data_IF_664024619603
#
_entry.id   IF_664024619603
#
_cell.length_a   1.000
_cell.length_b   1.000
_cell.length_c   1.000
_cell.angle_alpha   90.00
_cell.angle_beta   90.00
_cell.angle_gamma   90.00
#
_symmetry.space_group_name_H-M   'P 1'
#
loop_
_entity.id
_entity.type
_entity.pdbx_description
1 polymer ?
#
# COMPACT_ATOMS: atom_id res chain seq x y z
N UNK A 1 -0.24 -14.67 -13.16
CA UNK A 1 0.18 -13.00 -12.92
C UNK A 1 2.24 -12.72 -13.08
N UNK A 2 2.23 -11.83 -14.01
CA UNK A 2 3.19 -11.43 -13.97
C UNK A 2 4.21 -10.09 -12.97
N UNK A 3 5.23 -10.51 -12.54
CA UNK A 3 5.42 -10.17 -11.75
C UNK A 3 7.52 -9.91 -11.60
N UNK A 4 7.69 -9.69 -12.68
CA UNK A 4 9.62 -9.81 -12.92
C UNK A 4 10.53 -9.20 -11.76
N UNK A 5 9.54 -8.33 -11.61
CA UNK A 5 10.60 -6.94 -10.70
C UNK A 5 10.49 -7.34 -9.26
N UNK A 6 9.49 -7.94 -8.62
CA UNK A 6 9.32 -8.75 -7.19
C UNK A 6 10.10 -9.75 -7.75
N UNK A 7 10.04 -10.68 -8.40
CA UNK A 7 10.67 -12.35 -8.60
C UNK A 7 12.53 -11.93 -8.68
N UNK A 8 12.67 -10.67 -9.12
CA UNK A 8 14.38 -10.31 -8.87
C UNK A 8 14.79 -9.73 -7.61
N UNK A 9 13.48 -8.84 -6.79
CA UNK A 9 13.79 -8.29 -5.97
C UNK A 9 14.29 -10.05 -4.38
N UNK A 10 12.86 -11.04 -4.51
CA UNK A 10 13.33 -12.10 -3.78
C UNK A 10 14.27 -13.05 -4.54
N UNK A 11 15.06 -12.97 -5.53
CA UNK A 11 16.46 -13.68 -5.53
C UNK A 11 17.41 -12.83 -5.08
N UNK A 12 17.38 -11.78 -4.81
CA UNK A 12 18.64 -10.63 -3.85
C UNK A 12 18.42 -10.64 -2.99
N UNK A 13 17.33 -10.80 -2.17
CA UNK A 13 16.55 -11.01 -0.64
C UNK A 13 16.49 -11.79 0.09
N UNK A 14 15.54 -11.61 0.86
CA UNK A 14 15.32 -12.57 2.04
C UNK A 14 13.78 -12.98 1.76
N UNK A 15 12.98 -14.09 1.57
CA UNK A 15 11.76 -14.28 1.60
C UNK A 15 11.41 -15.22 3.29
N UNK A 16 10.79 -14.29 4.09
CA UNK A 16 10.06 -14.31 5.26
C UNK A 16 9.08 -15.44 4.88
N UNK A 17 8.93 -16.78 4.81
CA UNK A 17 7.80 -17.59 4.99
C UNK A 17 6.66 -17.55 6.03
N UNK A 18 7.15 -16.87 7.16
CA UNK A 18 6.44 -17.26 8.11
C UNK A 18 6.53 -15.47 8.88
N UNK A 19 6.43 -14.44 7.99
CA UNK A 19 5.97 -13.00 8.37
C UNK A 19 4.26 -13.08 8.13
N UNK A 20 3.43 -12.51 9.18
CA UNK A 20 2.10 -12.76 9.62
C UNK A 20 1.71 -11.09 9.57
N UNK A 21 0.30 -10.66 8.66
CA UNK A 21 -0.78 -9.55 9.12
C UNK A 21 -1.65 -9.54 9.52
N UNK A 22 -2.30 -8.79 9.95
CA UNK A 22 -3.34 -8.83 10.40
C UNK A 22 -4.44 -9.52 9.34
N UNK A 23 -5.66 -9.58 9.59
CA UNK A 23 -6.86 -10.19 8.77
C UNK A 23 -7.07 -8.94 7.62
N UNK A 24 -7.21 -7.93 8.16
CA UNK A 24 -7.80 -6.60 7.16
C UNK A 24 -6.77 -5.40 7.23
N UNK A 25 -6.97 -4.47 6.46
CA UNK A 25 -5.99 -3.56 6.31
C UNK A 25 -5.86 -2.60 7.81
N UNK A 26 -6.93 -1.88 8.04
CA UNK A 26 -6.60 -0.64 9.47
C UNK A 26 -5.38 -1.54 10.34
N UNK A 27 -6.21 -2.60 10.68
CA UNK A 27 -5.20 -3.16 11.95
C UNK A 27 -3.41 -3.44 11.35
N UNK A 28 -3.53 -4.31 10.40
CA UNK A 28 -1.81 -4.53 9.99
C UNK A 28 -1.77 -3.08 9.80
N UNK A 29 -2.12 -2.09 8.81
CA UNK A 29 -1.63 -0.61 8.81
C UNK A 29 -1.36 0.08 10.49
N UNK A 30 -2.12 -0.01 11.42
CA UNK A 30 -2.11 0.35 12.55
C UNK A 30 -0.61 -0.10 13.33
N UNK A 31 -0.86 -1.47 12.98
CA UNK A 31 0.39 -2.16 13.89
C UNK A 31 1.75 -2.02 13.33
N UNK A 32 1.91 -2.00 11.99
CA UNK A 32 2.73 -1.23 11.29
C UNK A 32 3.31 -0.06 11.71
N UNK A 33 2.53 1.07 11.83
CA UNK A 33 2.73 2.42 12.27
C UNK A 33 3.72 2.28 13.75
N UNK A 34 2.83 1.74 14.37
CA UNK A 34 2.93 1.90 16.05
C UNK A 34 3.79 0.83 16.55
N UNK A 35 4.15 -0.53 15.97
CA UNK A 35 4.93 -1.57 16.50
C UNK A 35 4.23 -1.96 17.70
N UNK A 36 3.17 -2.29 17.43
CA UNK A 36 2.51 -2.74 18.53
C UNK A 36 1.10 -3.61 17.67
N UNK A 37 0.62 -4.56 18.91
CA UNK A 37 -0.78 -5.31 18.46
C UNK A 37 -1.34 -4.21 18.50
N UNK A 38 -2.42 -4.53 17.24
CA UNK A 38 -3.43 -3.60 16.97
C UNK A 38 -4.39 -3.60 18.05
N UNK A 39 -4.80 -4.94 18.69
CA UNK A 39 -5.51 -5.20 19.78
C UNK A 39 -5.40 -4.46 20.69
N UNK A 40 -4.49 -4.11 21.06
CA UNK A 40 -4.06 -3.37 22.39
C UNK A 40 -4.40 -1.55 22.72
N UNK A 41 -4.90 -0.94 21.31
CA UNK A 41 -5.33 0.38 21.00
C UNK A 41 -6.57 0.09 20.40
N UNK A 42 -7.51 -0.66 20.32
CA UNK A 42 -8.98 -0.34 20.14
C UNK A 42 -9.00 -0.75 18.48
N UNK A 43 -8.02 -1.44 18.02
CA UNK A 43 -7.68 -1.54 16.45
C UNK A 43 -7.96 -3.12 16.37
N UNK A 44 -8.85 -3.89 16.85
CA UNK A 44 -9.20 -5.32 16.66
C UNK A 44 -9.41 -5.63 14.62
N UNK A 45 -10.28 -5.63 14.93
CA UNK A 45 -11.43 -6.57 13.54
C UNK A 45 -11.87 -4.97 12.92
N UNK A 46 -12.13 -4.25 12.88
CA UNK A 46 -13.00 -3.14 11.78
C UNK A 46 -11.87 -2.60 10.50
N UNK A 47 -12.27 -2.06 9.82
CA UNK A 47 -11.69 -1.15 8.79
C UNK A 47 -12.75 0.21 9.36
N UNK A 48 -11.66 1.35 9.42
CA UNK A 48 -12.44 2.48 9.43
C UNK A 48 -13.02 2.99 8.24
N UNK A 49 -14.63 2.94 7.79
CA UNK A 49 -14.84 3.36 6.91
C UNK A 49 -15.13 4.68 6.58
N UNK A 50 -15.76 4.71 5.16
CA UNK A 50 -15.57 6.54 5.13
C UNK A 50 -16.74 7.06 5.50
N UNK A 51 -17.67 6.58 6.70
CA UNK A 51 -18.41 7.13 7.40
C UNK A 51 -18.33 7.12 9.06
N UNK A 52 -16.86 7.02 9.10
CA UNK A 52 -16.61 7.05 10.61
C UNK A 52 -15.49 8.18 10.45
N UNK A 53 -15.97 8.85 11.93
CA UNK A 53 -15.26 9.47 12.35
C UNK A 53 -13.82 9.69 12.96
N UNK A 54 -13.32 8.11 13.44
CA UNK A 54 -12.07 7.61 14.17
C UNK A 54 -11.26 7.33 13.34
N UNK A 55 -10.11 7.09 13.98
CA UNK A 55 -8.40 7.71 13.67
C UNK A 55 -7.84 6.40 13.94
N UNK A 56 -6.51 6.23 13.68
CA UNK A 56 -5.39 5.92 14.88
C UNK A 56 -5.56 6.27 16.03
N UNK A 57 -5.54 6.25 17.49
CA UNK A 57 -5.39 6.86 18.40
C UNK A 57 -4.18 7.69 18.22
N UNK A 58 -4.50 8.87 19.20
CA UNK A 58 -3.80 10.21 19.23
C UNK A 58 -2.64 10.24 20.05
N UNK A 59 -2.35 9.26 20.88
CA UNK A 59 -1.97 8.80 22.06
C UNK A 59 -0.97 7.85 21.37
N UNK A 60 -0.95 7.08 20.20
CA UNK A 60 -0.16 6.60 20.21
C UNK A 60 0.85 6.74 18.86
N UNK A 61 1.90 6.35 19.15
CA UNK A 61 3.49 6.70 18.41
C UNK A 61 3.43 6.25 17.46
N UNK A 62 4.03 6.74 16.09
CA UNK A 62 3.80 5.92 14.73
C UNK A 62 5.60 5.69 14.87
N UNK A 63 6.08 5.08 13.86
CA UNK A 63 7.21 4.86 13.25
C UNK A 63 7.74 5.98 13.23
N UNK A 64 7.19 6.45 12.02
CA UNK A 64 6.95 8.45 11.59
C UNK A 64 7.76 9.49 12.79
N UNK A 65 7.19 9.51 13.86
CA UNK A 65 7.13 10.38 15.02
C UNK A 65 8.89 9.39 15.45
N UNK A 66 9.12 8.93 15.56
CA UNK A 66 10.60 8.07 16.23
C UNK A 66 11.07 8.46 15.50
N UNK A 67 11.18 8.03 13.65
CA UNK A 67 12.53 8.82 13.09
C UNK A 67 12.62 10.42 12.85
N UNK A 68 11.39 10.62 12.89
CA UNK A 68 11.49 12.39 13.42
C UNK A 68 12.50 12.64 13.93
N UNK A 69 12.19 12.31 15.52
CA UNK A 69 13.13 12.51 16.70
C UNK A 69 14.75 11.82 16.50
N UNK A 70 14.94 10.98 15.52
CA UNK A 70 16.46 10.12 15.24
C UNK A 70 17.09 10.72 14.01
N UNK A 71 16.35 12.09 13.55
CA UNK A 71 16.71 12.97 12.40
C UNK A 71 16.52 12.80 10.95
N UNK A 72 15.95 11.88 10.73
CA UNK A 72 15.01 11.59 9.73
C UNK A 72 13.98 12.41 9.36
N UNK A 73 14.48 13.68 8.60
CA UNK A 73 14.12 14.76 8.05
C UNK A 73 12.95 14.29 7.16
N UNK A 74 13.20 13.36 6.00
CA UNK A 74 12.74 13.03 4.84
C UNK A 74 11.69 11.38 5.38
N UNK A 75 10.45 11.56 5.50
CA UNK A 75 9.45 10.51 5.84
C UNK A 75 8.28 10.67 5.19
N UNK A 76 8.42 10.42 4.01
CA UNK A 76 7.02 10.19 3.13
C UNK A 76 6.08 9.11 3.34
N UNK A 77 5.05 8.97 2.97
CA UNK A 77 4.18 7.95 2.77
C UNK A 77 3.16 8.53 1.47
N UNK A 78 3.21 7.59 0.31
CA UNK A 78 2.71 7.81 -0.98
C UNK A 78 2.18 6.85 -0.67
N UNK A 79 0.13 6.88 -1.39
CA UNK A 79 -0.33 6.00 -1.43
C UNK A 79 -1.38 6.03 -0.45
N UNK A 80 -2.33 4.71 -0.09
CA UNK A 80 -2.96 5.00 1.08
C UNK A 80 -2.70 4.82 2.47
N UNK A 81 -3.51 5.63 2.94
CA UNK A 81 -3.18 5.77 4.45
C UNK A 81 -4.48 5.04 5.15
N UNK A 82 -5.15 4.76 5.32
CA UNK A 82 -6.56 4.13 5.75
C UNK A 82 -6.41 4.23 7.77
N UNK A 83 -5.79 4.82 8.33
CA UNK A 83 -5.77 5.19 9.51
C UNK A 83 -6.59 6.23 10.40
N UNK A 84 -7.63 7.05 9.47
CA UNK A 84 -8.35 8.31 10.16
C UNK A 84 -8.18 9.18 8.68
N UNK A 85 -9.56 9.76 8.10
CA UNK A 85 -9.92 10.25 7.20
C UNK A 85 -10.25 11.72 7.41
N UNK A 86 -11.17 11.75 8.47
CA UNK A 86 -12.57 13.04 9.16
C UNK A 86 -11.78 14.16 10.16
N UNK A 87 -10.68 13.77 10.70
CA UNK A 87 -9.90 14.62 11.73
C UNK A 87 -8.25 14.85 11.54
N UNK A 88 -8.07 16.09 11.35
CA UNK A 88 -6.91 16.20 10.65
C UNK A 88 -5.63 15.86 11.36
N UNK A 89 -6.54 15.60 12.90
CA UNK A 89 -5.01 14.90 13.64
C UNK A 89 -4.65 13.22 13.49
N UNK A 90 -5.85 12.96 12.37
CA UNK A 90 -5.50 11.59 12.44
C UNK A 90 -4.52 11.66 10.64
N UNK A 91 -4.27 12.91 9.87
CA UNK A 91 -3.44 12.65 8.86
C UNK A 91 -2.03 12.58 8.72
N UNK A 92 -1.72 11.32 7.97
CA UNK A 92 -0.12 11.32 8.10
C UNK A 92 0.54 12.61 8.48
N UNK A 93 0.11 13.75 7.89
CA UNK A 93 1.36 15.06 8.37
C UNK A 93 1.12 15.43 9.95
N UNK A 94 0.15 15.01 10.66
CA UNK A 94 -0.18 15.17 12.58
C UNK A 94 0.30 13.65 13.11
N UNK A 95 1.20 12.79 12.09
CA UNK A 95 1.51 11.54 12.72
C UNK A 95 2.97 11.12 12.21
N UNK A 96 3.53 12.04 12.10
CA UNK A 96 5.68 12.01 11.60
C UNK A 96 5.50 12.13 10.52
N UNK A 97 5.15 11.98 9.56
CA UNK A 97 5.30 12.26 8.15
C UNK A 97 5.50 13.76 7.92
N UNK A 98 6.52 13.90 6.84
CA UNK A 98 7.00 15.43 6.45
C UNK A 98 6.46 15.28 4.91
N UNK A 99 6.00 14.44 4.83
CA UNK A 99 5.17 14.45 3.32
C UNK A 99 4.27 13.32 3.26
N UNK A 100 2.98 13.53 2.35
CA UNK A 100 2.01 12.53 2.42
C UNK A 100 1.05 12.89 1.01
N UNK A 101 1.25 12.14 -0.22
CA UNK A 101 0.86 12.19 -1.24
C UNK A 101 -0.09 11.23 -1.89
N UNK A 102 -1.29 10.87 -1.51
CA UNK A 102 -2.23 10.04 -1.89
C UNK A 102 -3.58 9.79 -1.45
N UNK A 103 -4.54 9.09 -1.00
CA UNK A 103 -5.74 8.90 -0.14
C UNK A 103 -5.83 8.14 1.14
N UNK A 104 -6.75 8.87 1.96
CA UNK A 104 -6.89 8.54 3.37
C UNK A 104 -7.72 7.70 3.38
N UNK A 105 -9.02 6.95 2.52
CA UNK A 105 -9.99 6.15 2.76
C UNK A 105 -9.31 4.65 2.39
N UNK A 106 -9.47 3.91 2.63
CA UNK A 106 -9.22 2.44 2.12
C UNK A 106 -9.68 1.68 0.47
N UNK A 107 -10.30 2.63 -0.11
CA UNK A 107 -10.08 2.37 -1.41
C UNK A 107 -10.54 3.71 -2.08
N UNK A 108 -10.40 3.66 -3.34
CA UNK A 108 -10.52 4.49 -4.05
C UNK A 108 -10.91 4.19 -5.72
N UNK A 109 -11.14 5.03 -6.65
CA UNK A 109 -11.32 4.78 -8.29
C UNK A 109 -10.03 5.64 -8.38
N UNK A 110 -9.36 3.90 -9.63
CA UNK A 110 -8.11 4.54 -9.66
C UNK A 110 -7.94 5.69 -10.87
N UNK A 111 -9.16 6.08 -11.55
CA UNK A 111 -8.91 7.04 -12.62
C UNK A 111 -9.15 8.56 -11.84
N UNK A 112 -10.38 8.36 -11.09
CA UNK A 112 -10.95 9.67 -11.08
C UNK A 112 -10.54 10.21 -9.64
N UNK A 113 -10.15 9.20 -8.98
CA UNK A 113 -9.25 9.19 -7.97
C UNK A 113 -10.15 9.50 -6.66
N UNK A 114 -12.02 8.98 -6.45
CA UNK A 114 -12.71 9.25 -5.45
C UNK A 114 -13.19 8.41 -4.41
N UNK A 115 -13.46 8.81 -3.67
CA UNK A 115 -13.92 7.68 -2.50
C UNK A 115 -15.66 7.98 -2.32
N UNK A 116 -16.81 7.61 -2.40
CA UNK A 116 -18.09 7.79 -2.24
C UNK A 116 -18.44 8.43 -3.05
N UNK A 117 -17.66 8.82 -4.58
CA UNK A 117 -18.10 10.32 -5.27
C UNK A 117 -17.36 11.57 -4.80
N UNK A 118 -16.69 11.71 -3.68
CA UNK A 118 -16.16 12.80 -3.52
C UNK A 118 -14.33 12.34 -4.02
N UNK A 119 -13.86 13.45 -3.78
CA UNK A 119 -12.48 13.22 -4.42
C UNK A 119 -11.30 13.12 -3.59
N UNK A 120 -10.92 11.86 -2.79
CA UNK A 120 -9.92 11.32 -2.27
C UNK A 120 -8.47 11.14 -2.39
N UNK A 121 -7.78 12.62 -2.97
CA UNK A 121 -6.70 12.52 -3.66
C UNK A 121 -5.91 13.82 -2.35
N UNK A 122 -4.65 14.20 -2.55
CA UNK A 122 -3.99 14.84 -1.28
C UNK A 122 -2.55 15.14 -1.72
N UNK A 123 -2.30 16.21 -1.61
CA UNK A 123 -0.96 16.39 -1.59
C UNK A 123 -0.64 17.40 -0.09
N UNK A 124 0.21 16.43 0.47
CA UNK A 124 0.18 16.76 1.88
C UNK A 124 -1.16 17.51 3.31
N UNK A 125 -1.65 18.72 3.01
CA UNK A 125 -2.55 19.17 3.92
C UNK A 125 -4.09 19.29 3.12
N UNK A 126 -3.55 19.57 1.88
CA UNK A 126 -4.64 20.11 0.65
C UNK A 126 -5.15 18.90 -0.14
N UNK A 127 -6.24 18.44 -0.64
CA UNK A 127 -6.84 17.20 -1.74
C UNK A 127 -6.29 18.13 -2.59
N UNK A 128 -5.74 17.51 -3.88
CA UNK A 128 -5.26 17.97 -5.32
C UNK A 128 -5.74 17.07 -6.39
N UNK A 129 -5.77 18.20 -7.33
CA UNK A 129 -6.71 17.37 -8.74
C UNK A 129 -5.94 16.47 -10.05
N UNK A 130 -5.22 15.73 -9.33
CA UNK A 130 -4.28 15.33 -10.16
C UNK A 130 -5.17 14.30 -11.48
N UNK A 131 -4.49 14.21 -12.74
CA UNK A 131 -5.18 13.47 -13.37
C UNK A 131 -4.12 12.12 -13.70
N UNK A 132 -4.33 10.53 -13.86
CA UNK A 132 -3.80 9.88 -14.11
C UNK A 132 -4.61 8.57 -13.47
N UNK A 133 -3.58 7.27 -13.56
CA UNK A 133 -3.61 6.23 -13.01
C UNK A 133 -3.20 6.15 -11.41
N UNK A 134 -3.89 5.69 -10.44
CA UNK A 134 -3.48 6.12 -9.29
C UNK A 134 -1.57 5.15 -8.84
N UNK A 135 -2.16 3.85 -9.41
CA UNK A 135 -0.55 3.38 -9.31
C UNK A 135 0.59 3.56 -10.07
N UNK A 136 0.20 4.71 -11.13
CA UNK A 136 1.87 5.47 -11.86
C UNK A 136 1.52 6.61 -10.87
N UNK A 137 0.74 7.48 -10.48
CA UNK A 137 0.78 8.40 -9.46
C UNK A 137 1.62 8.26 -8.72
N UNK A 138 1.17 6.82 -7.79
CA UNK A 138 1.76 6.85 -6.75
C UNK A 138 3.56 6.71 -6.75
N UNK A 139 3.93 5.71 -8.06
CA UNK A 139 5.40 5.21 -8.42
C UNK A 139 6.11 6.53 -9.10
N UNK A 140 5.14 7.30 -9.48
CA UNK A 140 5.86 8.89 -9.94
C UNK A 140 6.50 9.86 -9.06
N UNK A 141 5.42 9.63 -7.98
CA UNK A 141 5.81 10.69 -6.94
C UNK A 141 6.93 10.20 -5.38
N UNK A 142 6.92 8.50 -5.76
CA UNK A 142 7.62 7.85 -4.49
C UNK A 142 9.67 8.21 -5.21
N UNK A 143 9.42 8.17 -6.65
CA UNK A 143 10.69 8.62 -7.46
C UNK A 143 10.51 9.80 -7.33
N UNK A 144 10.23 10.97 -7.71
CA UNK A 144 10.59 11.98 -7.01
C UNK A 144 10.72 12.50 -5.71
N UNK A 145 10.55 11.88 -4.26
CA UNK A 145 10.62 11.59 -3.35
C UNK A 145 12.71 11.47 -3.18
N UNK A 146 12.83 10.07 -3.68
CA UNK A 146 13.96 9.87 -3.73
C UNK A 146 14.95 10.64 -4.46
N UNK A 147 15.05 11.12 -5.54
CA UNK A 147 15.12 12.03 -6.43
C UNK A 147 15.99 13.42 -5.80
N UNK A 148 14.66 14.17 -5.19
CA UNK A 148 15.01 15.02 -4.26
C UNK A 148 15.82 15.29 -2.57
N UNK A 149 15.66 13.65 -2.02
CA UNK A 149 16.35 13.33 -1.16
C UNK A 149 17.89 13.44 -1.08
N UNK A 150 18.58 14.23 0.04
CA UNK A 150 19.82 14.48 -0.04
C UNK A 150 20.40 13.06 0.09
N UNK A 151 21.38 12.40 -0.72
CA UNK A 151 22.00 11.02 -1.01
C UNK A 151 22.66 10.76 0.56
N UNK A 152 23.76 11.63 1.08
CA UNK A 152 23.83 11.45 2.29
C UNK A 152 22.84 11.34 3.69
N UNK A 153 21.42 12.04 3.78
CA UNK A 153 20.93 12.10 4.63
C UNK A 153 19.60 10.74 3.97
N UNK A 154 19.15 10.32 5.90
CA UNK A 154 18.45 9.49 6.46
C UNK A 154 17.41 9.65 5.95
N UNK A 155 16.20 8.47 5.38
CA UNK A 155 14.96 9.03 4.97
C UNK A 155 14.30 7.56 5.27
N UNK A 156 12.47 7.55 5.39
CA UNK A 156 11.93 6.74 5.55
C UNK A 156 11.25 7.62 3.93
N UNK A 157 10.51 5.96 3.53
CA UNK A 157 9.28 5.84 2.24
C UNK A 157 8.83 4.47 2.19
N UNK A 158 7.16 5.06 2.68
CA UNK A 158 6.26 4.32 3.13
C UNK A 158 5.36 4.45 1.59
N UNK A 159 5.82 3.55 0.62
CA UNK A 159 4.78 3.53 -0.46
C UNK A 159 3.80 2.20 -0.66
N UNK A 160 2.71 2.79 -0.42
CA UNK A 160 0.99 2.11 0.23
C UNK A 160 0.40 1.87 -1.19
N UNK A 161 0.87 1.05 -2.24
CA UNK A 161 -0.18 0.98 -3.53
C UNK A 161 -1.76 0.35 -2.96
N UNK A 162 -2.57 0.92 -3.38
CA UNK A 162 -4.08 0.39 -3.31
C UNK A 162 -4.27 -0.49 -4.35
N UNK A 163 -3.17 -0.62 -5.50
CA UNK A 163 -3.78 -1.86 -6.02
C UNK A 163 -3.31 -3.13 -5.35
N UNK A 164 -4.04 -4.49 -5.61
CA UNK A 164 -4.92 -4.76 -6.34
C UNK A 164 -6.10 -4.60 -5.52
N UNK A 165 -6.47 -3.82 -5.26
CA UNK A 165 -7.66 -3.63 -3.98
C UNK A 165 -8.72 -2.74 -4.92
N UNK A 166 -10.23 -3.62 -4.75
CA UNK A 166 -11.30 -3.19 -5.63
C UNK A 166 -11.65 -1.90 -5.37
N UNK A 167 -12.37 -0.97 -6.51
CA UNK A 167 -12.78 -1.36 -7.88
C UNK A 167 -11.32 -2.10 -8.21
N UNK A 168 -11.63 -3.47 -9.25
CA UNK A 168 -10.67 -3.73 -10.51
C UNK A 168 -11.06 -2.88 -11.41
N UNK A 169 -9.79 -1.78 -11.90
CA UNK A 169 -9.70 -0.94 -12.65
C UNK A 169 -8.09 -1.26 -12.86
N UNK A 170 -8.00 -1.22 -14.37
CA UNK A 170 -6.59 -1.37 -15.39
C UNK A 170 -6.52 -0.77 -16.31
N UNK A 171 -5.32 -0.38 -16.92
CA UNK A 171 -5.00 0.98 -18.31
C UNK A 171 -5.04 -0.48 -19.40
N UNK A 172 -5.47 -0.04 -20.37
CA UNK A 172 -5.58 -0.92 -21.40
C UNK A 172 -4.39 -1.48 -21.79
N UNK A 173 -3.43 -1.13 -21.97
CA UNK A 173 -1.60 -1.19 -21.99
C UNK A 173 -1.20 -2.69 -21.04
N UNK A 174 -1.98 -2.89 -20.00
CA UNK A 174 -1.65 -3.61 -19.16
C UNK A 174 -2.67 -5.25 -18.83
N UNK A 175 -3.67 -4.57 -19.36
CA UNK A 175 -4.56 -6.01 -19.86
C UNK A 175 -4.10 -6.68 -21.15
N UNK A 176 -3.76 -5.65 -21.80
CA UNK A 176 -2.89 -6.63 -23.69
C UNK A 176 -1.95 -7.41 -22.99
N UNK A 177 -1.29 -7.61 -21.56
CA UNK A 177 -0.15 -8.16 -21.32
C UNK A 177 -0.69 -9.86 -20.67
N UNK A 178 -2.01 -9.89 -21.01
CA UNK A 178 -2.91 -11.30 -21.00
C UNK A 178 -4.00 -11.36 -21.69
N UNK A 179 -4.26 -10.39 -22.27
CA UNK A 179 -5.14 -10.70 -23.18
C UNK A 179 -5.65 -9.62 -24.38
N UNK A 180 -5.32 -9.91 -26.01
CA UNK A 180 -5.96 -9.31 -27.17
C UNK A 180 -7.42 -9.37 -27.28
N UNK A 181 -8.18 -9.90 -26.47
CA UNK A 181 -9.26 -10.58 -26.91
C UNK A 181 -10.36 -9.72 -25.51
N UNK A 182 -10.65 -8.77 -25.04
CA UNK A 182 -10.74 -8.35 -23.61
C UNK A 182 -12.69 -8.83 -23.87
N UNK A 183 -13.09 -8.43 -24.69
CA UNK A 183 -14.26 -8.14 -24.95
C UNK A 183 -15.60 -9.23 -24.78
N UNK A 184 -14.50 -10.32 -25.35
CA UNK A 184 -15.08 -11.79 -25.39
C UNK A 184 -14.80 -12.35 -24.48
N UNK A 185 -14.18 -12.42 -23.59
CA UNK A 185 -13.89 -13.01 -22.17
C UNK A 185 -15.76 -12.62 -21.66
N UNK A 186 -15.30 -14.04 -20.76
CA UNK A 186 -16.10 -14.10 -20.05
C UNK A 186 -16.52 -13.38 -18.28
N UNK A 187 -17.03 -13.07 -18.14
CA UNK A 187 -16.95 -11.53 -16.55
C UNK A 187 -15.85 -12.32 -15.40
N UNK A 188 -16.37 -13.79 -15.32
CA UNK A 188 -14.77 -14.11 -14.30
C UNK A 188 -13.27 -13.68 -15.47
N UNK A 189 -13.13 -14.06 -16.19
CA UNK A 189 -11.84 -13.68 -17.00
C UNK A 189 -11.30 -12.49 -16.90
N UNK A 190 -12.56 -12.13 -17.43
CA UNK A 190 -12.17 -10.20 -17.67
C UNK A 190 -11.56 -9.38 -16.02
N UNK A 191 -12.36 -9.98 -14.92
CA UNK A 191 -11.85 -9.59 -13.82
C UNK A 191 -10.60 -10.12 -13.53
N UNK A 192 -10.09 -11.50 -14.00
CA UNK A 192 -8.93 -12.25 -13.39
C UNK A 192 -8.15 -11.44 -14.91
N UNK A 193 -8.53 -11.19 -15.54
CA UNK A 193 -7.12 -10.02 -16.54
C UNK A 193 -6.75 -8.99 -15.65
N UNK A 194 -8.48 -8.02 -15.64
CA UNK A 194 -7.84 -6.87 -14.85
C UNK A 194 -7.14 -6.89 -13.59
N UNK A 195 -7.55 -7.67 -12.88
CA UNK A 195 -6.40 -7.82 -11.48
C UNK A 195 -5.28 -8.25 -12.12
N UNK A 196 -5.03 -9.30 -12.61
CA UNK A 196 -3.32 -9.82 -13.11
C UNK A 196 -2.93 -8.48 -13.63
N UNK A 197 -3.26 -7.36 -14.56
CA UNK A 197 -2.79 -6.15 -14.85
C UNK A 197 -2.33 -5.57 -14.11
N UNK A 198 -3.62 -5.10 -12.76
CA UNK A 198 -3.54 -4.32 -11.69
C UNK A 198 -1.77 -4.37 -10.79
N UNK A 199 -1.89 -5.74 -10.33
CA UNK A 199 -0.40 -6.28 -10.29
C UNK A 199 0.94 -6.29 -10.96
N UNK A 200 0.50 -6.13 -12.22
CA UNK A 200 1.71 -6.15 -13.40
C UNK A 200 2.36 -4.53 -12.98
N UNK A 201 1.14 -3.72 -13.02
CA UNK A 201 1.45 -2.65 -13.25
C UNK A 201 2.01 -1.53 -12.17
N UNK A 202 1.79 -2.47 -10.48
CA UNK A 202 2.04 -2.18 -9.99
C UNK A 202 3.99 -2.79 -9.59
N UNK A 203 3.83 -4.47 -9.75
CA UNK A 203 5.47 -4.42 -10.25
C UNK A 203 6.58 -4.09 -10.71
N UNK A 204 5.66 -3.34 -11.93
CA UNK A 204 6.98 -2.23 -12.37
C UNK A 204 7.02 -1.13 -12.09
N UNK A 205 6.39 -0.67 -11.50
CA UNK A 205 6.53 0.30 -10.45
C UNK A 205 7.09 0.46 -9.15
N UNK A 206 7.71 -0.92 -8.37
CA UNK A 206 8.54 -1.41 -7.75
C UNK A 206 9.56 -1.03 -8.05
N UNK A 207 9.51 -1.98 -9.63
CA UNK A 207 10.91 -2.20 -10.29
C UNK A 207 11.69 -0.45 -11.06
N UNK A 208 10.47 0.23 -11.12
CA UNK A 208 11.00 1.74 -11.32
C UNK A 208 11.74 2.59 -9.90
N UNK A 209 10.74 1.95 -9.10
CA UNK A 209 11.71 2.83 -7.48
C UNK A 209 12.68 1.92 -6.90
N UNK A 210 13.21 0.67 -7.93
CA UNK A 210 14.21 0.09 -7.02
C UNK A 210 15.72 0.80 -8.50
N UNK A 211 15.35 1.05 -9.72
CA UNK A 211 16.43 1.43 -10.78
C UNK A 211 16.80 3.45 -9.84
N UNK A 212 15.74 3.76 -9.83
CA UNK A 212 15.75 5.18 -8.80
C UNK A 212 16.90 5.14 -7.73
N UNK A 213 16.83 4.41 -6.82
CA UNK A 213 17.55 4.48 -5.82
C UNK A 213 18.88 3.32 -6.27
N UNK A 214 19.10 2.46 -7.23
CA UNK A 214 19.99 2.55 -8.07
C UNK A 214 20.76 3.32 -8.70
N UNK A 215 20.36 4.17 -9.17
CA UNK A 215 20.44 5.17 -10.30
C UNK A 215 21.20 6.35 -9.58
N UNK A 216 20.72 6.78 -8.31
CA UNK A 216 21.07 7.61 -7.08
C UNK A 216 22.00 6.41 -6.51
N UNK A 217 22.68 5.74 -6.25
CA UNK A 217 23.78 4.69 -5.71
C UNK A 217 23.51 4.87 -3.79
N UNK A 218 21.89 4.55 -3.56
CA UNK A 218 21.64 4.13 -2.86
C UNK A 218 21.29 2.88 -2.44
N UNK A 219 20.90 2.62 -3.46
CA UNK A 219 19.85 0.83 -2.87
C UNK A 219 21.19 0.22 -2.15
N UNK A 220 22.22 0.04 -1.76
CA UNK A 220 23.11 -0.71 -1.16
C UNK A 220 22.97 -0.27 0.68
N UNK A 221 22.33 1.25 0.57
CA UNK A 221 22.39 1.93 2.27
C UNK A 221 20.63 1.77 2.03
N UNK A 222 19.87 0.97 1.26
CA UNK A 222 18.55 1.02 1.64
C UNK A 222 17.78 0.03 2.06
N UNK A 223 17.47 -0.19 3.58
CA UNK A 223 16.32 -1.75 4.13
C UNK A 223 14.84 -1.14 3.00
N UNK A 224 15.02 -2.05 1.97
CA UNK A 224 13.71 -2.34 1.36
C UNK A 224 13.02 -3.19 1.66
N UNK A 225 11.98 -3.34 2.03
CA UNK A 225 10.73 -4.53 2.37
C UNK A 225 9.86 -4.26 1.63
N UNK A 226 8.86 -5.12 1.14
CA UNK A 226 7.89 -5.28 0.45
C UNK A 226 7.36 -6.47 1.47
N UNK A 227 5.95 -6.36 1.24
CA UNK A 227 4.59 -7.42 2.09
C UNK A 227 3.19 -6.97 1.84
N UNK A 228 2.31 -8.04 1.97
CA UNK A 228 1.28 -7.31 1.52
C UNK A 228 0.05 -7.10 2.51
N UNK A 229 -0.70 -6.27 3.01
CA UNK A 229 -1.31 -5.81 4.50
C UNK A 229 -1.98 -6.99 4.72
N UNK A 230 -2.97 -7.59 3.75
CA UNK A 230 -3.46 -8.81 4.22
C UNK A 230 -3.87 -10.03 3.47
N UNK A 231 -4.40 -11.27 3.20
CA UNK A 231 -4.89 -12.01 2.15
C UNK A 231 -5.89 -11.35 1.52
N UNK A 232 -6.12 -12.33 0.35
CA UNK A 232 -6.81 -12.17 -0.78
C UNK A 232 -7.89 -11.99 -0.79
N UNK A 233 -8.84 -10.90 -1.24
CA UNK A 233 -10.43 -10.85 -1.22
C UNK A 233 -11.25 -11.96 -1.41
N UNK A 234 -10.72 -13.16 -2.27
CA UNK A 234 -11.27 -13.98 -3.07
C UNK A 234 -11.55 -13.43 -4.43
N UNK A 235 -11.09 -12.63 -4.80
CA UNK A 235 -11.08 -11.81 -6.25
C UNK A 235 -10.96 -13.09 -7.19
N UNK A 236 -11.45 -13.13 -8.94
CA UNK A 236 -11.08 -14.41 -9.52
C UNK A 236 -9.49 -13.89 -10.02
N UNK A 237 -8.52 -14.30 -9.64
CA UNK A 237 -6.93 -14.29 -10.38
C UNK A 237 -6.26 -14.05 -8.90
N UNK A 238 -7.15 -13.90 -7.94
CA UNK A 238 -6.34 -13.80 -6.63
C UNK A 238 -6.23 -14.91 -5.66
N UNK A 239 -5.42 -15.10 -5.46
CA UNK A 239 -4.57 -16.53 -4.00
C UNK A 239 -4.09 -16.16 -2.73
N UNK A 240 -4.43 -16.94 -1.83
CA UNK A 240 -3.59 -16.91 -0.64
C UNK A 240 -2.29 -17.96 -0.80
N UNK A 241 -2.09 -18.63 -1.81
CA UNK A 241 -1.16 -19.38 -1.93
C UNK A 241 -1.43 -20.79 -0.72
N UNK A 242 -0.38 -21.45 -0.33
CA UNK A 242 -0.33 -22.40 0.57
C UNK A 242 -1.37 -22.32 1.97
N UNK A 243 -1.99 -20.69 2.25
CA UNK A 243 -2.60 -20.56 3.15
C UNK A 243 -3.80 -20.63 3.45
N UNK A 244 -4.33 -21.53 4.19
CA UNK A 244 -6.42 -21.07 4.06
C UNK A 244 -6.74 -20.16 4.75
N UNK A 245 -7.83 -20.08 4.02
CA UNK A 245 -8.68 -18.54 4.09
C UNK A 245 -8.18 -17.66 3.34
N UNK A 246 -9.13 -16.46 3.86
CA UNK A 246 -8.75 -14.85 2.83
C UNK A 246 -8.96 -13.87 3.61
N UNK A 247 -9.16 -12.68 3.30
CA UNK A 247 -9.22 -11.38 3.82
C UNK A 247 -10.36 -11.55 4.83
N UNK A 248 -10.54 -11.26 5.95
CA UNK A 248 -11.04 -10.88 6.97
C UNK A 248 -11.37 -12.24 8.00
N UNK A 249 -10.44 -13.44 7.67
CA UNK A 249 -10.55 -14.55 7.72
C UNK A 249 -9.61 -14.72 9.01
N UNK A 250 -9.82 -14.51 10.72
CA UNK A 250 -8.73 -14.28 11.62
C UNK A 250 -7.59 -15.47 11.68
N UNK A 251 -8.10 -16.73 11.43
CA UNK A 251 -7.07 -18.18 11.65
C UNK A 251 -6.25 -18.10 10.84
N UNK A 252 -6.24 -17.71 9.10
CA UNK A 252 -5.40 -17.66 8.54
C UNK A 252 -4.34 -16.71 8.74
N UNK A 253 -4.62 -15.08 9.33
CA UNK A 253 -3.56 -14.49 8.82
C UNK A 253 -3.00 -14.03 11.15
N UNK A 254 -3.52 -14.66 12.01
CA UNK A 254 -3.18 -14.80 13.21
C UNK A 254 -2.30 -16.32 13.61
N UNK A 255 -1.96 -17.05 12.39
CA UNK A 255 -1.43 -18.24 12.14
C UNK A 255 -0.48 -18.51 12.92
N UNK A 256 -0.17 -19.22 14.08
CA UNK A 256 1.01 -20.25 14.84
C UNK A 256 0.84 -20.11 16.30
N UNK A 257 0.45 -19.05 16.91
CA UNK A 257 0.63 -19.19 18.29
C UNK A 257 -0.79 -19.32 18.92
N UNK A 258 -1.89 -19.26 18.19
CA UNK A 258 -3.14 -19.19 18.95
C UNK A 258 -3.60 -20.58 18.36
N UNK A 259 -3.33 -21.29 18.12
CA UNK A 259 -3.87 -23.27 18.24
C UNK A 259 -3.01 -23.87 19.25
N UNK A 260 -3.51 -24.10 20.21
CA UNK A 260 -2.93 -25.09 21.15
C UNK A 260 -2.46 -26.77 20.50
#
# INVERSE_FOLDING_TARGET
IKTPCLDALVGEGVELERFYTSPISTPTRAGLMTGRYPNRFGVRSAVIPPWREDGLDENEETVADMLARNGYKNRAIIGKWHLGHTKKVHYPMNRGFSHFYGHLNGAIDYFDLTREGELDWHNDWETCHDKGYSTELITKEAIRCIDAYEKEGPFMLYVAYNAPHTPLQAQEKDIKLYTNNFDSLTPKEQKKATYSAMVSCMDRGIGAIVDALKKKGIMDNTFFIFFSDNGTAGVPGSSSGPLRGHKSVSYTHLRAHETP
#
